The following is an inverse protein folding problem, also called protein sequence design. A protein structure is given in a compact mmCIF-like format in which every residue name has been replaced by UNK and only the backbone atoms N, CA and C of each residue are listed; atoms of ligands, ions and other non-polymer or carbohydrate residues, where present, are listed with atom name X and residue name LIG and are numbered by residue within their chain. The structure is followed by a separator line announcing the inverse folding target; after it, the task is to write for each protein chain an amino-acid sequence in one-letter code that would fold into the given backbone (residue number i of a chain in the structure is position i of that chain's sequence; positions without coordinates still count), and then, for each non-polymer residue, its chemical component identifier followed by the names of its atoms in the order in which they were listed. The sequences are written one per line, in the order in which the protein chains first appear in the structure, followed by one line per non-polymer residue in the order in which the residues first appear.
data_IF_699635659755
#
_entry.id   IF_699635659755
#
_cell.length_a   1.000
_cell.length_b   1.000
_cell.length_c   1.000
_cell.angle_alpha   90.00
_cell.angle_beta   90.00
_cell.angle_gamma   90.00
#
_symmetry.space_group_name_H-M   'P 1'
#
loop_
_entity.id
_entity.type
_entity.pdbx_description
1 polymer ?
#
# COMPACT_ATOMS: atom_id res chain seq x y z
N UNK A 1 16.85 2.81 20.60
CA UNK A 1 16.12 1.68 19.59
C UNK A 1 14.59 1.49 21.20
N UNK A 2 13.52 2.82 20.73
CA UNK A 2 12.38 2.51 21.20
C UNK A 2 11.51 1.97 20.13
N UNK A 3 12.01 2.68 18.93
CA UNK A 3 10.71 1.67 17.72
C UNK A 3 10.22 0.67 17.42
N UNK A 4 10.86 -0.59 18.25
CA UNK A 4 9.89 -1.40 18.30
C UNK A 4 9.07 -1.51 18.82
N UNK A 5 8.24 -0.64 19.51
CA UNK A 5 7.18 -0.69 20.36
C UNK A 5 5.97 -0.15 19.70
N UNK A 6 6.54 1.33 18.85
CA UNK A 6 5.87 1.76 17.97
C UNK A 6 5.89 0.95 16.51
N UNK A 7 6.50 0.46 16.09
CA UNK A 7 6.40 -0.71 15.27
C UNK A 7 5.55 -2.26 15.26
N UNK A 8 5.47 -2.48 16.72
CA UNK A 8 4.36 -3.80 17.28
C UNK A 8 3.30 -2.84 16.72
N UNK A 9 2.82 -1.85 17.46
CA UNK A 9 1.47 -1.14 17.20
C UNK A 9 0.88 -0.99 15.82
N UNK A 10 2.03 -0.40 14.43
CA UNK A 10 1.55 -0.62 12.98
C UNK A 10 1.59 -1.79 12.69
N UNK A 11 1.92 -2.91 13.41
CA UNK A 11 2.02 -4.13 12.50
C UNK A 11 0.49 -4.65 13.01
N UNK A 12 0.40 -4.40 14.26
CA UNK A 12 -1.19 -5.00 14.38
C UNK A 12 -2.39 -4.10 13.69
N UNK A 13 -1.95 -2.79 13.90
CA UNK A 13 -3.01 -1.71 12.62
C UNK A 13 -2.65 -2.47 11.94
N UNK A 14 -2.25 -2.36 10.88
CA UNK A 14 -1.67 -3.45 9.50
C UNK A 14 -2.68 -4.65 9.62
N UNK A 15 -2.27 -5.56 10.47
CA UNK A 15 -3.12 -6.75 10.76
C UNK A 15 -4.86 -6.56 10.47
N UNK A 16 -5.28 -5.43 11.49
CA UNK A 16 -6.59 -5.38 11.70
C UNK A 16 -7.19 -5.28 10.43
N UNK A 17 -6.33 -3.80 9.68
CA UNK A 17 -6.55 -3.65 7.96
C UNK A 17 -7.11 -4.92 7.55
N UNK A 18 -5.77 -5.53 7.59
CA UNK A 18 -5.99 -6.96 6.14
C UNK A 18 -6.91 -7.75 6.55
N UNK A 19 -7.46 -8.38 8.22
CA UNK A 19 -8.45 -8.93 8.49
C UNK A 19 -10.00 -7.88 7.90
N UNK A 20 -10.13 -6.70 8.15
CA UNK A 20 -11.46 -6.48 7.47
C UNK A 20 -11.51 -6.21 6.23
N UNK A 21 -10.49 -5.89 5.53
CA UNK A 21 -9.97 -6.11 3.89
C UNK A 21 -10.70 -7.29 3.80
N UNK A 22 -10.08 -8.48 3.93
CA UNK A 22 -10.10 -9.79 4.18
C UNK A 22 -11.62 -10.50 4.04
N UNK A 23 -12.60 -10.01 4.94
CA UNK A 23 -14.41 -10.13 5.45
C UNK A 23 -14.61 -9.62 4.17
N UNK A 24 -14.08 -8.24 4.38
CA UNK A 24 -15.02 -7.54 3.05
C UNK A 24 -14.77 -8.01 1.49
N UNK A 25 -13.69 -8.65 1.27
CA UNK A 25 -13.27 -9.44 -0.08
C UNK A 25 -14.59 -10.29 0.05
N UNK A 26 -14.34 -11.62 0.62
CA UNK A 26 -14.91 -12.48 0.77
C UNK A 26 -16.56 -12.07 0.44
N UNK A 27 -17.24 -10.98 1.62
CA UNK A 27 -18.34 -10.76 1.36
C UNK A 27 -19.05 -10.23 -0.38
N UNK A 28 -18.34 -9.11 -0.48
CA UNK A 28 -18.30 -8.94 -1.91
C UNK A 28 -17.84 -9.37 -3.54
N UNK A 29 -17.41 -10.61 -3.37
CA UNK A 29 -16.30 -11.42 -4.25
C UNK A 29 -16.55 -12.23 -4.67
N UNK A 30 -17.45 -13.04 -3.66
CA UNK A 30 -17.41 -14.37 -3.36
C UNK A 30 -18.35 -14.75 -4.40
N UNK A 31 -17.69 -15.78 -5.41
CA UNK A 31 -18.94 -16.70 -6.24
C UNK A 31 -20.34 -17.13 -5.75
N UNK A 32 -20.93 -17.49 -7.14
CA UNK A 32 -22.53 -17.72 -6.47
C UNK A 32 -22.03 -19.13 -6.02
N UNK A 33 -23.09 -19.71 -5.37
CA UNK A 33 -22.96 -21.21 -4.99
C UNK A 33 -23.85 -21.83 -6.20
N UNK A 34 -23.58 -23.14 -6.58
CA UNK A 34 -24.30 -24.33 -6.97
C UNK A 34 -24.74 -25.34 -6.30
N UNK A 35 -25.95 -25.48 -6.20
CA UNK A 35 -26.81 -26.34 -5.74
C UNK A 35 -27.79 -27.49 -6.94
N UNK A 36 -26.85 -28.88 -5.93
CA UNK A 36 -28.30 -29.64 -6.90
C UNK A 36 -29.25 -29.76 -7.40
N UNK A 37 -29.24 -30.14 -8.58
CA UNK A 37 -30.69 -29.63 -8.89
C UNK A 37 -31.48 -28.90 -9.44
N UNK A 38 -30.68 -27.24 -9.44
CA UNK A 38 -31.01 -25.94 -9.59
C UNK A 38 -30.42 -25.66 -10.76
N UNK A 39 -30.53 -24.71 -11.39
CA UNK A 39 -29.94 -24.06 -12.93
C UNK A 39 -29.20 -22.96 -11.85
N UNK A 40 -27.70 -22.85 -12.79
CA UNK A 40 -27.16 -21.56 -11.64
C UNK A 40 -27.64 -19.94 -12.19
N UNK A 41 -27.80 -19.88 -11.14
CA UNK A 41 -28.07 -18.59 -10.67
C UNK A 41 -26.80 -17.08 -11.04
N UNK A 42 -25.82 -17.42 -11.51
CA UNK A 42 -24.43 -16.72 -11.66
C UNK A 42 -24.92 -15.94 -13.17
N UNK A 43 -24.76 -14.65 -13.07
CA UNK A 43 -24.63 -13.85 -14.26
C UNK A 43 -24.31 -14.02 -15.70
N UNK A 44 -25.07 -14.36 -16.39
CA UNK A 44 -24.18 -14.64 -17.57
C UNK A 44 -22.52 -13.70 -18.05
N UNK A 45 -21.46 -14.70 -18.49
CA UNK A 45 -20.61 -14.06 -18.53
C UNK A 45 -20.73 -12.79 -19.63
N UNK A 46 -20.30 -11.80 -19.24
CA UNK A 46 -20.36 -10.66 -20.25
C UNK A 46 -19.31 -10.85 -21.57
N UNK A 47 -20.27 -10.81 -22.45
CA UNK A 47 -19.44 -10.78 -23.95
C UNK A 47 -17.97 -9.93 -24.08
N UNK A 48 -16.84 -11.22 -23.78
CA UNK A 48 -15.34 -10.21 -23.88
C UNK A 48 -15.73 -9.32 -25.18
N UNK A 49 -15.80 -8.13 -25.18
CA UNK A 49 -15.23 -7.18 -25.52
C UNK A 49 -14.68 -7.08 -26.74
N UNK A 50 -14.73 -7.58 -28.43
CA UNK A 50 -14.02 -7.79 -29.22
C UNK A 50 -13.31 -6.43 -29.45
N UNK A 51 -11.81 -6.77 -29.61
CA UNK A 51 -10.78 -5.52 -29.92
C UNK A 51 -11.26 -5.26 -30.94
N UNK A 52 -11.82 -3.36 -31.14
CA UNK A 52 -12.00 -2.39 -32.64
C UNK A 52 -11.35 -3.27 -34.09
N UNK A 53 -12.25 -3.29 -34.63
CA UNK A 53 -11.63 -4.25 -36.16
C UNK A 53 -10.62 -3.02 -36.71
N UNK A 54 -9.60 -3.60 -37.33
CA UNK A 54 -8.55 -3.42 -37.88
C UNK A 54 -9.27 -2.71 -39.37
N UNK A 55 -8.93 -1.80 -39.88
CA UNK A 55 -9.70 -0.95 -40.66
C UNK A 55 -8.68 -1.64 -42.12
N UNK A 56 -10.10 -2.61 -42.82
CA UNK A 56 -9.48 -3.49 -43.94
C UNK A 56 -9.62 -2.20 -45.17
N UNK A 57 -8.38 -2.35 -45.73
CA UNK A 57 -7.70 -2.04 -47.08
C UNK A 57 -9.14 -2.16 -48.12
N UNK A 58 -9.81 -1.09 -48.82
CA UNK A 58 -10.47 -1.11 -50.09
C UNK A 58 -10.38 0.13 -50.72
N UNK A 59 -9.25 -0.32 -51.71
CA UNK A 59 -9.25 0.84 -53.10
C UNK A 59 -9.89 2.42 -53.61
N UNK A 60 -8.88 2.42 -53.83
CA UNK A 60 -9.29 4.31 -54.48
C UNK A 60 -9.97 3.92 -56.17
N UNK A 61 -10.63 4.44 -56.23
CA UNK A 61 -11.07 4.77 -57.54
C UNK A 61 -11.35 6.35 -57.67
N UNK A 62 -11.12 7.29 -58.68
CA UNK A 62 -11.32 8.66 -58.24
C UNK A 62 -12.32 8.99 -59.92
N UNK A 63 -12.96 9.89 -59.07
CA UNK A 63 -13.80 10.67 -60.30
C UNK A 63 -14.75 11.85 -59.98
N UNK A 64 -14.86 12.99 -59.96
CA UNK A 64 -15.40 13.82 -60.23
C UNK A 64 -16.13 14.98 -59.04
N UNK A 65 -15.85 16.13 -58.50
CA UNK A 65 -16.99 16.93 -57.89
C UNK A 65 -17.89 17.68 -58.75
N UNK A 66 -17.98 18.95 -58.13
CA UNK A 66 -18.43 19.52 -56.92
C UNK A 66 -19.68 20.54 -56.82
N UNK A 67 -19.72 21.25 -56.08
CA UNK A 67 -20.97 22.57 -55.66
C UNK A 67 -22.44 21.86 -54.68
N UNK A 68 -22.28 22.06 -53.43
CA UNK A 68 -22.77 23.83 -53.19
C UNK A 68 -23.81 24.10 -52.45
N UNK A 69 -24.37 23.63 -51.18
CA UNK A 69 -25.74 24.56 -50.04
C UNK A 69 -27.14 25.08 -50.76
N UNK A 70 -27.67 25.76 -49.36
CA UNK A 70 -27.91 25.70 -48.01
C UNK A 70 -29.31 25.45 -47.30
N UNK A 71 -29.27 25.73 -46.28
CA UNK A 71 -30.72 26.43 -45.44
C UNK A 71 -31.99 26.07 -45.38
N UNK A 72 -32.71 25.67 -44.31
CA UNK A 72 -33.92 26.33 -44.75
C UNK A 72 -35.03 25.14 -43.72
N UNK A 73 -35.69 26.05 -42.38
CA UNK A 73 -36.11 25.20 -41.99
C UNK A 73 -38.07 24.55 -42.09
N UNK A 74 -39.14 23.54 -41.36
CA UNK A 74 -40.15 23.48 -41.17
C UNK A 74 -40.63 23.02 -42.71
N UNK A 75 -41.31 21.42 -42.33
CA UNK A 75 -42.63 21.15 -41.95
C UNK A 75 -42.80 19.90 -41.39
N UNK A 76 -44.10 19.75 -40.06
CA UNK A 76 -44.24 18.56 -39.32
C UNK A 76 -45.02 17.68 -40.37
N UNK A 77 -44.97 16.56 -40.17
CA UNK A 77 -45.63 15.21 -40.80
C UNK A 77 -45.64 14.31 -39.48
N UNK A 78 -46.62 13.77 -38.91
CA UNK A 78 -46.60 13.05 -37.69
C UNK A 78 -47.24 11.47 -37.85
N UNK A 79 -46.54 10.53 -37.35
CA UNK A 79 -46.58 9.40 -37.78
C UNK A 79 -46.29 8.41 -36.03
N UNK A 80 -47.48 7.70 -35.87
CA UNK A 80 -47.86 7.28 -34.44
C UNK A 80 -46.57 6.78 -33.43
N UNK A 81 -46.67 6.82 -31.98
CA UNK A 81 -46.39 6.49 -31.10
C UNK A 81 -45.58 5.17 -30.94
N UNK A 82 -44.63 4.32 -31.50
CA UNK A 82 -44.25 3.27 -30.39
C UNK A 82 -44.36 3.35 -28.77
N UNK A 83 -44.94 2.27 -28.50
CA UNK A 83 -44.73 1.35 -26.96
C UNK A 83 -43.93 2.01 -26.58
N UNK A 84 -44.00 2.13 -25.32
CA UNK A 84 -43.10 1.78 -24.48
C UNK A 84 -42.23 0.66 -23.99
N UNK A 85 -41.18 0.32 -24.44
CA UNK A 85 -40.64 -1.31 -23.88
C UNK A 85 -40.93 -1.22 -22.37
N UNK A 86 -41.65 -2.49 -21.94
CA UNK A 86 -41.58 -2.61 -20.67
C UNK A 86 -40.34 -2.77 -20.00
N UNK A 87 -40.51 -2.46 -19.28
CA UNK A 87 -39.54 -2.49 -17.95
C UNK A 87 -38.05 -2.11 -17.90
N UNK A 88 -38.09 -0.48 -17.36
CA UNK A 88 -36.66 -0.43 -16.18
C UNK A 88 -37.31 -0.66 -15.49
N UNK A 89 -36.49 -2.10 -14.94
CA UNK A 89 -36.26 -2.66 -14.16
C UNK A 89 -35.28 -1.45 -13.53
N UNK A 90 -35.35 -1.24 -12.64
CA UNK A 90 -34.74 0.04 -11.59
C UNK A 90 -33.98 -1.15 -10.68
N UNK A 91 -32.81 -1.39 -11.34
CA UNK A 91 -31.71 -2.26 -10.98
C UNK A 91 -31.53 -1.16 -9.87
N UNK A 92 -31.72 -1.46 -8.86
CA UNK A 92 -30.54 -1.44 -6.96
C UNK A 92 -29.43 -1.61 -7.64
N UNK A 93 -28.88 -0.64 -8.09
CA UNK A 93 -27.04 -1.09 -8.15
C UNK A 93 -26.62 -0.95 -6.69
N UNK A 94 -27.21 -1.54 -6.48
CA UNK A 94 -26.13 -2.39 -4.93
C UNK A 94 -24.31 -2.32 -5.69
N UNK A 95 -23.94 -1.00 -5.11
CA UNK A 95 -22.79 -0.31 -5.54
C UNK A 95 -21.15 -1.59 -5.63
N UNK A 96 -22.00 -2.89 -5.08
CA UNK A 96 -21.04 -4.14 -5.11
C UNK A 96 -20.58 -4.36 -6.23
N UNK A 97 -19.08 -4.65 -6.37
CA UNK A 97 -18.53 -5.41 -7.72
C UNK A 97 -18.93 -6.75 -7.91
N UNK A 98 -19.04 -7.01 -9.45
CA UNK A 98 -19.08 -8.04 -9.68
C UNK A 98 -18.63 -9.20 -8.90
N UNK A 99 -19.06 -10.35 -8.96
CA UNK A 99 -18.60 -11.99 -8.30
C UNK A 99 -17.50 -12.22 -9.21
N UNK A 100 -16.38 -12.77 -9.05
CA UNK A 100 -15.12 -13.42 -9.69
C UNK A 100 -15.59 -14.74 -9.67
N UNK A 101 -14.60 -15.33 -10.81
CA UNK A 101 -14.66 -16.79 -10.83
C UNK A 101 -13.74 -17.58 -9.76
N UNK A 102 -14.52 -18.69 -9.27
CA UNK A 102 -14.63 -19.34 -8.67
C UNK A 102 -13.27 -19.90 -8.26
N UNK A 103 -12.41 -19.82 -9.80
CA UNK A 103 -10.73 -20.57 -9.40
C UNK A 103 -9.80 -18.94 -8.89
N UNK A 104 -10.39 -17.67 -9.47
CA UNK A 104 -9.46 -16.87 -9.24
C UNK A 104 -9.60 -16.23 -7.55
N UNK A 105 -11.07 -16.78 -6.96
CA UNK A 105 -11.83 -16.23 -5.76
C UNK A 105 -10.26 -16.78 -4.90
N UNK A 106 -10.52 -18.78 -5.37
CA UNK A 106 -10.24 -19.13 -4.15
C UNK A 106 -8.49 -19.18 -4.14
N UNK A 107 -7.96 -18.46 -5.36
CA UNK A 107 -6.14 -18.28 -5.31
C UNK A 107 -6.07 -16.75 -4.72
N UNK A 108 -6.88 -16.28 -4.61
CA UNK A 108 -6.93 -15.34 -3.75
C UNK A 108 -6.68 -15.08 -2.65
N UNK A 109 -7.91 -16.14 -1.71
CA UNK A 109 -7.97 -16.19 -0.29
C UNK A 109 -7.03 -16.76 0.16
N UNK A 110 -6.00 -18.30 -0.90
CA UNK A 110 -4.81 -18.15 -0.77
C UNK A 110 -3.84 -17.42 0.21
N UNK A 111 -3.45 -16.49 -1.19
CA UNK A 111 -2.76 -15.07 -0.94
C UNK A 111 -2.88 -14.68 0.55
N UNK A 112 -4.07 -14.01 0.00
CA UNK A 112 -4.54 -13.34 1.71
C UNK A 112 -4.35 -13.64 2.98
N UNK A 113 -4.48 -15.46 2.91
CA UNK A 113 -4.10 -16.13 4.34
C UNK A 113 -2.86 -16.68 4.66
N UNK A 114 -2.30 -16.63 3.50
CA UNK A 114 -0.56 -16.67 3.72
C UNK A 114 -0.12 -15.05 3.96
N UNK A 115 -0.96 -13.96 3.44
CA UNK A 115 -0.31 -12.71 4.05
C UNK A 115 -0.60 -12.28 5.56
N UNK A 116 -1.24 -12.73 6.14
CA UNK A 116 -2.30 -12.84 7.71
C UNK A 116 -1.28 -13.69 8.12
N UNK A 117 -0.39 -14.91 8.11
CA UNK A 117 0.39 -15.41 8.84
C UNK A 117 1.29 -15.27 8.66
N UNK A 118 2.01 -14.39 7.25
CA UNK A 118 3.60 -13.70 7.58
C UNK A 118 3.40 -12.64 8.29
N UNK A 119 2.13 -12.07 8.17
CA UNK A 119 1.94 -11.26 9.36
C UNK A 119 2.03 -11.15 10.99
N UNK A 120 1.20 -12.65 11.46
CA UNK A 120 1.39 -12.88 12.55
C UNK A 120 3.29 -13.44 13.07
N UNK A 121 3.81 -14.07 12.01
CA UNK A 121 4.36 -14.56 12.26
C UNK A 121 5.57 -12.89 12.33
N UNK A 122 5.67 -12.19 11.82
CA UNK A 122 6.17 -10.69 11.67
C UNK A 122 6.02 -10.17 13.27
N UNK A 123 4.83 -10.35 13.63
CA UNK A 123 4.31 -9.74 15.13
C UNK A 123 5.23 -10.59 16.11
N UNK A 124 5.05 -11.78 15.62
CA UNK A 124 5.54 -13.01 17.18
C UNK A 124 7.11 -12.40 17.14
N UNK A 125 8.52 -12.51 16.09
CA UNK A 125 9.34 -11.88 15.77
C UNK A 125 9.48 -10.68 16.75
N UNK A 126 8.71 -9.43 16.90
CA UNK A 126 8.86 -8.39 16.84
C UNK A 126 8.60 -7.97 18.46
N UNK A 127 7.35 -8.78 18.72
CA UNK A 127 7.41 -9.23 20.61
C UNK A 127 8.45 -9.63 21.05
N UNK A 128 9.37 -10.57 20.22
CA UNK A 128 10.52 -11.34 20.81
C UNK A 128 11.54 -10.63 20.67
N UNK A 129 11.42 -9.55 19.96
CA UNK A 129 12.76 -8.45 19.73
C UNK A 129 13.00 -7.69 20.76
N UNK A 130 11.35 -7.00 21.47
CA UNK A 130 11.45 -6.47 22.41
C UNK A 130 12.54 -5.71 23.43
N UNK A 131 13.23 -4.81 23.68
CA UNK A 131 14.16 -5.09 24.67
C UNK A 131 13.70 -4.77 26.08
N UNK A 132 14.03 -5.44 27.26
CA UNK A 132 13.30 -5.37 28.51
C UNK A 132 12.75 -6.29 28.53
N UNK A 133 12.08 -7.27 27.68
CA UNK A 133 11.32 -7.85 27.92
C UNK A 133 12.05 -9.19 29.09
N UNK A 134 11.41 -9.68 29.93
CA UNK A 134 11.73 -10.78 31.24
C UNK A 134 12.27 -9.90 32.37
N UNK A 135 12.65 -8.66 31.72
CA UNK A 135 13.44 -7.60 32.91
C UNK A 135 12.28 -7.08 34.06
N UNK A 136 12.75 -7.48 35.03
CA UNK A 136 12.19 -6.61 36.48
C UNK A 136 12.69 -5.14 36.30
N UNK A 137 11.55 -4.45 36.36
CA UNK A 137 11.61 -3.07 36.81
C UNK A 137 13.17 -2.54 37.55
N UNK A 138 13.26 -3.40 38.58
CA UNK A 138 13.88 -2.95 39.88
C UNK A 138 15.63 -3.34 39.17
N UNK A 139 15.87 -4.43 38.03
CA UNK A 139 17.08 -4.64 37.92
C UNK A 139 17.01 -3.94 36.68
N UNK A 140 16.43 -3.38 36.11
CA UNK A 140 16.64 -2.10 34.87
C UNK A 140 17.05 -1.20 35.80
N UNK A 141 16.44 0.30 36.72
CA UNK A 141 16.79 0.70 37.60
C UNK A 141 18.46 0.43 38.13
N UNK A 142 18.71 -0.67 38.31
CA UNK A 142 20.06 -1.10 39.09
C UNK A 142 20.99 -0.64 38.10
N UNK A 143 20.34 -1.21 36.87
CA UNK A 143 21.32 -0.77 35.34
C UNK A 143 21.35 0.11 34.91
N UNK A 144 20.77 1.27 35.10
CA UNK A 144 20.89 2.34 34.82
C UNK A 144 21.33 3.44 35.70
N UNK A 145 21.57 2.97 36.72
CA UNK A 145 22.38 3.73 38.19
C UNK A 145 24.26 2.99 38.00
N UNK A 146 24.30 2.21 37.75
CA UNK A 146 25.36 1.75 37.70
C UNK A 146 25.97 2.36 35.95
N UNK A 147 25.29 2.27 35.27
CA UNK A 147 25.30 3.07 33.32
C UNK A 147 25.81 4.49 33.97
N UNK A 148 24.92 5.19 34.44
CA UNK A 148 25.29 6.51 34.94
C UNK A 148 26.57 6.31 35.85
N UNK A 149 27.05 5.89 36.58
CA UNK A 149 28.14 5.81 37.52
C UNK A 149 29.30 5.56 36.62
N UNK A 150 29.33 4.84 35.51
CA UNK A 150 30.31 4.51 34.46
C UNK A 150 30.41 5.44 33.78
N UNK A 151 29.45 6.20 33.15
CA UNK A 151 29.43 7.38 32.18
C UNK A 151 29.79 8.37 33.20
N UNK A 152 29.66 8.41 33.71
CA UNK A 152 30.60 9.90 34.93
C UNK A 152 31.90 9.47 34.81
N UNK A 153 32.34 8.32 35.42
CA UNK A 153 34.20 7.68 34.96
C UNK A 153 34.63 8.16 34.01
N UNK A 154 33.76 7.86 32.49
CA UNK A 154 34.12 8.21 31.08
C UNK A 154 34.72 9.76 30.95
N UNK A 155 33.67 10.59 31.85
CA UNK A 155 33.34 11.69 31.23
C UNK A 155 34.39 12.19 31.82
N UNK A 156 35.00 11.99 33.23
CA UNK A 156 36.14 12.64 33.88
C UNK A 156 37.32 12.12 32.92
N UNK A 157 37.58 11.40 33.07
CA UNK A 157 38.88 10.84 32.29
C UNK A 157 38.71 11.48 30.52
N UNK A 158 37.91 11.15 30.43
CA UNK A 158 37.95 12.72 28.48
C UNK A 158 38.24 14.05 28.86
N UNK A 159 37.53 14.20 30.35
CA UNK A 159 37.89 15.74 30.21
C UNK A 159 39.54 15.98 30.79
N UNK A 160 40.35 15.21 31.44
CA UNK A 160 41.50 14.71 31.83
C UNK A 160 42.27 14.61 30.46
N UNK A 161 41.78 13.95 30.07
CA UNK A 161 42.88 14.16 28.50
C UNK A 161 42.58 15.08 27.48
N UNK A 162 41.14 15.48 27.07
CA UNK A 162 41.06 16.92 27.10
C UNK A 162 42.49 18.09 26.94
N UNK A 163 42.35 18.22 28.76
CA UNK A 163 43.38 18.93 29.14
C UNK A 163 44.55 19.17 28.90
N UNK A 164 44.93 17.56 28.90
CA UNK A 164 46.67 17.12 28.62
C UNK A 164 46.50 17.64 26.93
N UNK A 165 45.96 16.86 26.65
CA UNK A 165 46.10 17.33 24.65
C UNK A 165 45.74 18.90 24.62
N UNK A 166 45.21 19.82 25.06
CA UNK A 166 45.41 21.39 24.99
C UNK A 166 46.54 22.01 25.68
N UNK A 167 47.28 21.25 26.61
CA UNK A 167 48.74 21.33 27.20
C UNK A 167 49.94 21.11 26.04
N UNK A 168 49.81 19.89 25.51
CA UNK A 168 50.27 19.55 24.67
C UNK A 168 50.57 20.38 23.11
N UNK A 169 49.35 20.74 22.62
CA UNK A 169 49.19 21.34 21.53
C UNK A 169 49.64 23.20 22.16
N UNK A 170 49.42 23.27 23.33
CA UNK A 170 50.11 24.48 23.49
C UNK A 170 51.48 24.66 23.54
N UNK A 171 52.20 23.83 24.17
CA UNK A 171 53.64 23.46 24.26
C UNK A 171 54.30 23.43 22.47
N UNK A 172 53.56 22.40 21.96
CA UNK A 172 53.99 22.63 20.48
C UNK A 172 53.75 24.07 20.03
N UNK A 173 52.87 24.98 19.95
CA UNK A 173 52.57 26.31 19.73
C UNK A 173 53.73 26.96 19.78
N UNK A 174 54.25 27.12 21.08
CA UNK A 174 55.18 27.71 21.47
C UNK A 174 56.71 26.92 20.58
N UNK A 175 57.10 26.11 20.32
CA UNK A 175 58.22 25.48 19.72
C UNK A 175 58.02 26.18 18.22
N UNK A 176 56.94 25.99 17.47
CA UNK A 176 56.45 26.35 15.96
C UNK A 176 57.01 28.16 16.13
N UNK A 177 56.56 29.02 16.92
CA UNK A 177 56.71 30.22 17.26
C UNK A 177 58.15 30.80 17.63
N UNK A 178 58.71 29.83 18.20
CA UNK A 178 60.56 29.56 18.07
C UNK A 178 60.96 29.61 17.01
N UNK A 179 60.62 28.43 15.99
CA UNK A 179 61.47 27.99 14.98
C UNK A 179 61.24 29.31 14.18
N UNK A 180 59.89 29.90 13.96
CA UNK A 180 59.53 30.71 12.71
C UNK A 180 60.51 32.16 13.02
N UNK A 181 60.71 32.32 14.26
CA UNK A 181 61.30 33.59 14.41
C UNK A 181 62.99 33.59 14.23
N UNK A 182 63.29 32.41 14.45
CA UNK A 182 64.69 32.35 14.09
C UNK A 182 65.01 32.06 12.31
N UNK A 183 64.00 31.75 11.43
CA UNK A 183 64.37 31.54 10.56
C UNK A 183 63.71 32.60 9.42
#
# INVERSE_FOLDING_TARGET
MADRLTQLQDAIDNQLILMYASINYIKTRHPYGEILGQPSQAPPPAPLSTPPHAPASQSLTNGDGPAIEPNGPAHAAAAPPLAPAPGQQVEQRDGSPPPERPDAFNAALHELARDLVLQEQQIELLINSLPGLGNREVSQESRMRELEAELRKVEVARAEAEAEREKMVDALGELLAGTRRVH
#
